data_IF_399384816148
#
_entry.id   IF_399384816148
#
_cell.length_a   1.000
_cell.length_b   1.000
_cell.length_c   1.000
_cell.angle_alpha   90.00
_cell.angle_beta   90.00
_cell.angle_gamma   90.00
#
_symmetry.space_group_name_H-M   'P 1'
#
loop_
_entity.id
_entity.type
_entity.pdbx_description
1 polymer ?
#
# COMPACT_ATOMS: atom_id res chain seq x y z
N UNK A 1 66.16 49.68 -24.72
CA UNK A 1 64.93 50.38 -25.13
C UNK A 1 63.46 49.97 -24.30
N UNK A 2 62.76 50.41 -23.65
CA UNK A 2 62.11 50.07 -22.73
C UNK A 2 60.64 51.02 -23.69
N UNK A 3 59.54 50.24 -23.36
CA UNK A 3 58.60 50.74 -23.72
C UNK A 3 56.74 50.04 -23.13
N UNK A 4 56.62 50.92 -22.00
CA UNK A 4 55.07 51.53 -21.58
C UNK A 4 53.99 50.46 -21.29
N UNK A 5 53.61 49.81 -19.89
CA UNK A 5 52.73 50.61 -19.06
C UNK A 5 52.26 49.45 -19.00
N UNK A 6 51.41 49.52 -17.27
CA UNK A 6 50.39 50.43 -16.41
C UNK A 6 49.88 50.01 -15.63
N UNK A 7 49.88 50.61 -14.38
CA UNK A 7 49.13 50.18 -13.37
C UNK A 7 47.79 50.84 -13.45
N UNK A 8 47.01 49.94 -12.98
CA UNK A 8 46.63 49.57 -11.38
C UNK A 8 45.73 48.71 -10.77
N UNK A 9 45.50 48.22 -9.41
CA UNK A 9 44.49 48.26 -8.34
C UNK A 9 43.55 47.16 -8.69
N UNK A 10 43.19 45.89 -8.09
CA UNK A 10 42.47 45.64 -6.96
C UNK A 10 41.43 44.89 -6.95
N UNK A 11 40.78 43.57 -6.80
CA UNK A 11 39.79 42.86 -6.13
C UNK A 11 39.38 41.94 -5.36
N UNK A 12 38.96 42.25 -4.64
CA UNK A 12 38.65 41.53 -3.33
C UNK A 12 37.85 40.56 -3.99
N UNK A 13 38.29 39.15 -3.50
CA UNK A 13 37.50 37.88 -3.49
C UNK A 13 36.06 37.96 -3.04
N UNK A 14 35.05 38.03 -3.76
CA UNK A 14 33.33 38.19 -2.99
C UNK A 14 33.68 36.35 -2.53
N UNK A 15 33.44 35.96 -1.26
CA UNK A 15 33.14 34.38 -1.46
C UNK A 15 31.65 34.83 -1.45
N UNK A 16 30.85 34.19 -2.15
CA UNK A 16 29.12 33.89 -2.36
C UNK A 16 29.36 32.79 -1.32
N UNK A 17 28.08 32.89 -0.58
CA UNK A 17 27.85 31.83 0.35
C UNK A 17 27.42 30.91 0.25
N UNK A 18 27.22 29.47 0.32
CA UNK A 18 26.61 28.33 -0.15
C UNK A 18 25.54 28.48 0.69
N UNK A 19 24.24 28.69 -0.19
CA UNK A 19 22.76 28.42 0.26
C UNK A 19 22.25 27.65 1.04
N UNK A 20 22.39 27.30 2.14
CA UNK A 20 21.52 25.79 2.94
C UNK A 20 20.21 26.60 2.49
N UNK A 21 19.90 25.42 1.81
CA UNK A 21 18.74 25.19 1.14
C UNK A 21 18.00 24.69 2.57
N UNK A 22 16.49 24.56 3.09
CA UNK A 22 16.04 24.23 3.98
C UNK A 22 15.95 22.92 4.63
N UNK A 23 16.20 22.05 5.40
CA UNK A 23 16.07 20.90 5.55
C UNK A 23 14.11 20.77 5.61
N UNK A 24 13.93 21.33 5.11
CA UNK A 24 12.45 21.32 4.95
C UNK A 24 11.35 21.33 3.59
N UNK A 25 12.47 22.05 2.99
CA UNK A 25 12.19 22.27 1.59
C UNK A 25 12.92 20.86 0.70
N UNK A 26 13.78 20.08 1.18
CA UNK A 26 14.47 19.11 0.61
C UNK A 26 13.32 17.50 1.07
N UNK A 27 12.65 17.36 1.94
CA UNK A 27 11.36 16.78 2.95
C UNK A 27 10.36 16.91 2.07
N UNK A 28 9.63 18.38 1.80
CA UNK A 28 8.48 18.65 0.35
C UNK A 28 8.91 18.32 -1.04
N UNK A 29 10.12 18.42 -1.05
CA UNK A 29 10.69 17.81 -2.76
C UNK A 29 10.50 16.45 -2.95
N UNK A 30 11.34 15.43 -1.51
CA UNK A 30 11.18 14.30 -1.66
C UNK A 30 9.81 13.44 -1.74
N UNK A 31 8.94 14.55 -1.03
CA UNK A 31 7.83 14.12 -0.96
C UNK A 31 6.57 14.50 -2.31
N UNK A 32 7.07 15.17 -3.05
CA UNK A 32 6.63 15.90 -4.09
C UNK A 32 6.92 14.82 -5.46
N UNK A 33 7.99 13.78 -5.21
CA UNK A 33 8.69 12.81 -5.83
C UNK A 33 8.30 11.34 -5.61
N UNK A 34 7.34 11.07 -4.68
CA UNK A 34 6.81 9.78 -4.45
C UNK A 34 6.17 9.66 -5.73
N UNK A 35 5.75 8.67 -6.83
CA UNK A 35 4.66 8.52 -7.20
C UNK A 35 3.04 7.71 -6.91
N UNK A 36 2.59 8.58 -7.38
CA UNK A 36 1.36 8.21 -6.31
C UNK A 36 1.11 6.18 -6.62
N UNK A 37 0.72 5.52 -6.30
CA UNK A 37 0.66 4.07 -7.15
C UNK A 37 -0.60 3.77 -7.30
N UNK A 38 -1.45 3.10 -8.47
CA UNK A 38 -2.32 2.69 -8.84
C UNK A 38 -3.52 1.95 -8.05
N UNK A 39 -3.62 1.74 -7.27
CA UNK A 39 -4.11 0.67 -5.92
C UNK A 39 -5.95 0.43 -6.37
N UNK A 40 -6.13 -0.15 -7.25
CA UNK A 40 -7.71 -0.38 -7.67
C UNK A 40 -8.31 -1.15 -6.91
N UNK A 41 -7.86 -1.76 -5.81
CA UNK A 41 -8.44 -2.30 -4.56
C UNK A 41 -7.56 -3.30 -3.14
N UNK A 42 -8.04 -2.81 -2.42
CA UNK A 42 -7.71 -3.35 -0.94
C UNK A 42 -8.19 -4.29 -0.76
N UNK A 43 -7.88 -5.34 0.17
CA UNK A 43 -8.73 -6.81 0.12
C UNK A 43 -8.06 -7.37 1.48
N UNK A 44 -9.05 -7.47 2.68
CA UNK A 44 -8.98 -8.24 3.67
C UNK A 44 -9.57 -9.55 3.23
N UNK A 45 -8.61 -10.73 3.37
CA UNK A 45 -8.96 -11.53 2.56
C UNK A 45 -8.13 -12.93 3.47
N UNK A 46 -8.43 -13.50 4.74
CA UNK A 46 -7.33 -14.53 5.95
C UNK A 46 -6.96 -15.38 4.55
N UNK A 47 -7.48 -16.09 3.58
CA UNK A 47 -6.56 -17.16 2.78
C UNK A 47 -6.36 -16.63 1.44
N UNK A 48 -5.83 -15.49 1.47
CA UNK A 48 -5.08 -14.36 0.92
C UNK A 48 -5.49 -14.57 -1.00
N UNK A 49 -4.88 -15.23 -1.31
CA UNK A 49 -5.36 -15.47 -3.21
C UNK A 49 -5.86 -16.86 -3.32
N UNK A 50 -6.96 -16.94 -3.76
CA UNK A 50 -8.02 -18.03 -3.90
C UNK A 50 -8.92 -17.88 -4.88
N UNK A 51 -9.78 -18.61 -5.13
CA UNK A 51 -10.60 -18.48 -6.53
C UNK A 51 -11.57 -17.40 -6.57
N UNK A 52 -11.86 -16.54 -5.33
CA UNK A 52 -12.61 -15.69 -5.50
C UNK A 52 -11.81 -14.35 -5.33
N UNK A 53 -10.61 -14.08 -4.97
CA UNK A 53 -9.88 -13.15 -5.37
C UNK A 53 -9.19 -13.01 -6.66
N UNK A 54 -8.08 -14.07 -6.95
CA UNK A 54 -7.74 -14.75 -8.12
C UNK A 54 -8.79 -14.37 -9.62
N UNK A 55 -10.22 -14.74 -9.53
CA UNK A 55 -10.66 -14.80 -10.40
C UNK A 55 -11.69 -13.40 -10.55
N UNK A 56 -12.54 -13.38 -9.52
CA UNK A 56 -13.55 -12.30 -9.41
C UNK A 56 -12.63 -11.05 -9.38
N UNK A 57 -12.25 -10.64 -8.35
CA UNK A 57 -12.05 -9.50 -8.22
C UNK A 57 -11.12 -8.60 -8.82
N UNK A 58 -9.85 -9.81 -9.27
CA UNK A 58 -8.67 -9.45 -10.18
C UNK A 58 -9.66 -8.39 -11.40
N UNK A 59 -10.43 -9.45 -12.05
CA UNK A 59 -11.03 -8.65 -13.48
C UNK A 59 -12.00 -8.04 -13.12
N UNK A 60 -12.70 -7.39 -12.06
CA UNK A 60 -13.97 -6.84 -11.36
C UNK A 60 -13.23 -5.39 -10.96
N UNK A 61 -11.93 -5.36 -10.68
CA UNK A 61 -10.81 -4.07 -10.46
C UNK A 61 -10.19 -4.00 -11.63
N UNK A 62 -9.94 -4.53 -12.37
CA UNK A 62 -9.45 -4.30 -14.06
C UNK A 62 -7.84 -4.21 -13.12
N UNK A 63 -7.51 -5.30 -12.34
CA UNK A 63 -6.06 -5.61 -12.06
C UNK A 63 -5.26 -6.48 -12.76
N UNK A 64 -4.38 -5.74 -12.91
CA UNK A 64 -3.23 -6.65 -13.63
C UNK A 64 -1.76 -6.34 -13.03
N UNK A 65 -2.03 -6.60 -11.86
CA UNK A 65 -0.70 -6.68 -10.63
C UNK A 65 -1.29 -7.64 -9.12
N UNK A 66 -1.04 -8.31 -8.74
CA UNK A 66 -1.73 -8.78 -7.50
C UNK A 66 -0.63 -8.47 -6.61
N UNK A 67 -0.43 -7.87 -5.43
CA UNK A 67 0.56 -7.59 -4.58
C UNK A 67 -0.20 -8.58 -2.84
N UNK A 68 0.58 -9.46 -2.47
CA UNK A 68 0.24 -10.50 -1.67
C UNK A 68 0.80 -10.14 -0.22
N UNK A 69 0.50 -9.31 0.69
CA UNK A 69 1.43 -8.53 1.51
C UNK A 69 0.89 -9.35 3.13
N UNK A 70 2.23 -10.54 2.94
CA UNK A 70 2.16 -11.25 4.52
C UNK A 70 3.74 -11.54 4.44
N UNK A 71 4.16 -11.62 5.63
CA UNK A 71 5.52 -11.84 5.33
C UNK A 71 5.49 -12.98 5.89
N UNK A 72 5.01 -13.96 6.37
CA UNK A 72 5.29 -15.65 6.22
C UNK A 72 5.09 -16.03 4.81
N UNK A 73 4.18 -15.42 3.92
CA UNK A 73 4.08 -16.34 2.86
C UNK A 73 5.04 -15.70 1.88
N UNK A 74 6.03 -14.55 2.12
CA UNK A 74 6.82 -13.81 1.39
C UNK A 74 7.91 -14.93 1.12
N UNK A 75 7.99 -15.61 2.29
CA UNK A 75 8.74 -16.64 2.14
C UNK A 75 8.79 -18.23 2.27
N UNK A 76 7.50 -18.73 2.44
CA UNK A 76 7.09 -19.89 1.45
C UNK A 76 6.41 -20.09 0.49
N UNK A 77 7.41 -20.62 -0.25
CA UNK A 77 7.64 -20.84 -2.16
C UNK A 77 6.48 -21.55 -2.19
N UNK A 78 5.86 -22.78 -1.54
CA UNK A 78 4.90 -23.62 -1.63
C UNK A 78 3.69 -22.99 -1.75
N UNK A 79 3.10 -21.62 -0.78
CA UNK A 79 2.00 -21.10 -0.65
C UNK A 79 2.03 -20.09 -1.63
N UNK A 80 3.40 -19.46 -2.23
CA UNK A 80 3.30 -18.85 -3.28
C UNK A 80 3.18 -19.24 -4.74
N UNK A 81 3.63 -20.92 -4.68
CA UNK A 81 3.60 -21.13 -5.91
C UNK A 81 1.91 -21.71 -6.18
N UNK A 82 1.13 -21.82 -5.01
CA UNK A 82 0.04 -22.67 -5.21
C UNK A 82 -1.14 -20.78 -5.25
N UNK A 83 -0.55 -20.04 -4.77
CA UNK A 83 -1.76 -19.07 -5.18
C UNK A 83 -1.50 -18.38 -6.39
N UNK A 84 -0.14 -18.40 -7.24
CA UNK A 84 0.17 -18.15 -8.86
C UNK A 84 -0.57 -18.73 -9.70
N UNK A 85 -0.65 -20.44 -9.16
CA UNK A 85 -2.02 -21.23 -10.07
C UNK A 85 -3.24 -20.70 -10.29
N UNK A 86 -3.61 -19.90 -9.14
CA UNK A 86 -5.20 -19.03 -8.91
C UNK A 86 -5.80 -18.07 -10.22
N UNK A 87 -4.31 -17.31 -11.00
CA UNK A 87 -4.62 -16.35 -11.40
C UNK A 87 -4.64 -16.61 -12.73
N UNK A 88 -4.95 -15.59 -13.99
CA UNK A 88 -4.86 -16.02 -15.46
C UNK A 88 -3.72 -15.08 -15.69
N UNK A 89 -4.06 -16.03 -16.87
CA UNK A 89 -2.64 -15.62 -17.82
C UNK A 89 -1.92 -14.16 -18.20
N UNK A 90 -1.44 -13.20 -18.21
CA UNK A 90 -1.38 -12.00 -17.87
C UNK A 90 -1.27 -11.04 -16.47
N UNK A 91 -1.48 -11.68 -15.46
CA UNK A 91 -1.64 -11.08 -14.15
C UNK A 91 -0.42 -11.24 -13.65
N UNK A 92 0.03 -10.51 -13.28
CA UNK A 92 1.23 -10.56 -12.23
C UNK A 92 1.26 -10.93 -11.35
N UNK A 93 1.63 -11.56 -10.21
CA UNK A 93 1.82 -11.56 -8.57
C UNK A 93 3.25 -10.93 -8.04
N UNK A 94 3.01 -11.02 -7.03
CA UNK A 94 4.32 -10.47 -6.01
C UNK A 94 3.83 -10.66 -4.55
N UNK A 95 4.69 -11.68 -3.97
CA UNK A 95 4.40 -11.46 -1.94
C UNK A 95 5.79 -10.90 -1.54
N UNK A 96 5.16 -9.89 -1.22
CA UNK A 96 5.74 -8.79 0.08
C UNK A 96 5.75 -8.82 1.52
N UNK A 97 6.35 -8.65 2.46
CA UNK A 97 5.96 -8.18 3.45
C UNK A 97 5.72 -7.01 3.70
N UNK A 98 5.18 -6.58 4.72
CA UNK A 98 4.32 -5.20 5.29
C UNK A 98 5.55 -4.19 4.79
N UNK A 99 7.22 -4.63 5.62
CA UNK A 99 7.96 -3.57 5.45
C UNK A 99 8.12 -3.09 3.97
N UNK A 100 8.17 -4.63 2.98
CA UNK A 100 9.28 -4.25 1.75
C UNK A 100 8.10 -3.31 0.70
N UNK A 101 6.76 -3.59 1.52
CA UNK A 101 5.43 -3.21 0.60
C UNK A 101 5.33 -1.32 0.76
N UNK A 102 5.65 -0.89 2.27
CA UNK A 102 5.83 0.58 2.52
C UNK A 102 7.02 1.24 1.62
N UNK A 103 7.93 0.51 1.51
CA UNK A 103 9.44 0.91 1.11
C UNK A 103 9.37 0.92 -0.71
N UNK A 104 8.38 -0.06 -1.00
CA UNK A 104 8.23 -0.53 -2.66
C UNK A 104 7.14 0.48 -3.11
N UNK A 105 6.26 0.48 -2.69
CA UNK A 105 4.87 0.92 -3.40
C UNK A 105 5.02 2.24 -4.53
N UNK A 106 5.25 2.88 -3.69
CA UNK A 106 5.29 4.61 -4.47
C UNK A 106 6.63 4.36 -5.48
N UNK A 107 7.47 2.97 -5.95
CA UNK A 107 8.26 3.17 -6.95
C UNK A 107 7.18 2.13 -8.30
N UNK A 108 5.85 1.87 -7.83
CA UNK A 108 5.16 1.30 -8.79
C UNK A 108 4.93 1.74 -10.25
N UNK A 109 5.06 1.53 -11.16
CA UNK A 109 4.85 2.20 -12.98
C UNK A 109 3.31 2.55 -13.04
N UNK A 110 2.89 3.69 -13.68
CA UNK A 110 1.70 4.15 -13.90
C UNK A 110 0.92 2.74 -14.23
N UNK A 111 1.09 2.30 -15.29
CA UNK A 111 0.30 0.64 -16.26
C UNK A 111 0.26 0.11 -14.80
N UNK A 112 0.41 -0.19 -13.98
CA UNK A 112 0.57 -0.97 -12.46
C UNK A 112 -0.88 -0.53 -11.70
N UNK A 113 -1.82 -1.81 -12.18
CA UNK A 113 -3.33 -1.75 -11.62
C UNK A 113 -3.32 -2.42 -10.29
N UNK A 114 -3.11 -2.27 -9.42
CA UNK A 114 -2.76 -2.84 -8.05
C UNK A 114 -3.66 -3.15 -7.34
N UNK A 115 -4.47 -4.87 -7.26
CA UNK A 115 -5.04 -5.17 -5.99
C UNK A 115 -4.05 -5.24 -5.13
N UNK A 116 -4.28 -5.51 -3.72
CA UNK A 116 -3.68 -5.27 -2.54
C UNK A 116 -4.37 -5.99 -1.80
N UNK A 117 -3.58 -7.68 -1.41
CA UNK A 117 -3.96 -8.48 -0.25
C UNK A 117 -3.49 -8.52 0.62
N UNK A 118 -4.01 -8.23 2.02
CA UNK A 118 -3.66 -8.72 3.16
C UNK A 118 -4.63 -9.66 3.50
N UNK A 119 -3.94 -10.20 4.99
CA UNK A 119 -4.73 -11.39 5.86
C UNK A 119 -5.31 -10.61 7.08
N UNK A 120 -4.92 -9.47 7.46
CA UNK A 120 -5.73 -9.14 8.14
C UNK A 120 -5.83 -7.62 8.34
N UNK A 121 -7.04 -6.73 9.45
CA UNK A 121 -6.83 -5.38 9.42
C UNK A 121 -5.62 -4.90 10.01
N UNK A 122 -4.52 -5.42 10.67
CA UNK A 122 -3.40 -5.05 11.73
C UNK A 122 -2.56 -4.99 10.14
N UNK A 123 -2.45 -5.54 9.26
CA UNK A 123 -1.37 -5.60 8.18
C UNK A 123 -1.68 -3.89 7.43
N UNK A 124 -3.16 -4.20 6.96
CA UNK A 124 -3.66 -2.22 6.55
C UNK A 124 -3.50 -1.48 7.45
N UNK A 125 -3.36 -1.67 8.67
CA UNK A 125 -3.21 -0.76 9.51
C UNK A 125 -1.69 -0.01 9.70
N UNK A 126 -1.00 -0.98 9.27
CA UNK A 126 1.18 -1.04 9.57
C UNK A 126 0.76 -0.17 8.27
N UNK A 127 0.63 -0.36 6.86
CA UNK A 127 0.07 -0.31 5.85
C UNK A 127 0.11 1.68 5.53
N UNK A 128 -0.85 2.03 6.82
CA UNK A 128 -1.58 3.16 6.17
C UNK A 128 -0.68 4.09 7.22
N UNK A 129 -0.16 3.21 8.01
CA UNK A 129 0.40 4.45 9.13
C UNK A 129 1.85 4.29 8.74
N UNK A 130 2.59 3.33 7.40
CA UNK A 130 3.69 3.43 6.74
C UNK A 130 3.58 4.67 5.57
N UNK A 131 2.46 4.93 5.01
CA UNK A 131 2.56 6.03 4.04
C UNK A 131 1.58 5.49 2.58
N UNK A 132 1.58 4.19 3.01
CA UNK A 132 0.13 3.41 1.87
C UNK A 132 -0.51 4.17 1.14
N UNK A 133 -0.94 4.76 0.35
CA UNK A 133 -2.18 5.65 0.36
C UNK A 133 -3.22 4.95 0.19
N UNK A 134 -3.70 4.21 0.85
CA UNK A 134 -4.95 3.52 0.76
C UNK A 134 -6.39 4.39 1.69
N UNK A 135 -7.53 4.37 0.91
CA UNK A 135 -8.63 4.91 1.46
C UNK A 135 -9.71 4.31 1.44
N UNK A 136 -9.66 2.96 0.39
CA UNK A 136 -11.17 1.89 1.16
C UNK A 136 -10.56 0.78 0.93
N UNK A 137 -10.83 -0.03 1.74
CA UNK A 137 -10.44 -1.56 2.22
C UNK A 137 -11.91 -2.04 2.18
N UNK A 138 -11.89 -3.10 1.04
CA UNK A 138 -12.48 -4.07 0.66
C UNK A 138 -12.45 -5.73 1.79
N UNK A 139 -13.43 -6.09 2.93
CA UNK A 139 -12.91 -6.70 3.92
C UNK A 139 -14.11 -7.94 3.33
N UNK A 140 -13.60 -9.00 2.65
CA UNK A 140 -13.93 -10.06 2.37
C UNK A 140 -14.12 -11.12 3.00
N UNK A 141 -12.86 -11.78 3.80
CA UNK A 141 -12.86 -12.79 4.88
C UNK A 141 -12.30 -12.61 5.77
N UNK A 142 -12.88 -12.57 7.05
CA UNK A 142 -12.17 -13.19 8.24
C UNK A 142 -12.83 -14.46 8.92
N UNK A 143 -12.41 -15.67 9.37
CA UNK A 143 -12.89 -16.71 9.51
C UNK A 143 -13.08 -16.48 11.20
N UNK A 144 -14.06 -17.38 11.23
CA UNK A 144 -14.69 -17.38 12.90
C UNK A 144 -13.51 -18.55 13.75
N UNK A 145 -12.89 -17.98 15.14
CA UNK A 145 -12.05 -18.55 15.56
C UNK A 145 -13.25 -18.24 17.17
N UNK A 146 -12.94 -19.24 17.97
CA UNK A 146 -13.28 -18.85 19.36
C UNK A 146 -12.50 -18.30 20.24
N UNK A 147 -13.52 -16.82 20.30
CA UNK A 147 -13.37 -15.66 20.67
C UNK A 147 -13.33 -14.37 20.15
N UNK A 148 -13.85 -14.64 19.19
CA UNK A 148 -14.33 -13.43 17.85
C UNK A 148 -15.98 -13.80 17.87
N UNK A 149 -16.54 -12.73 17.40
CA UNK A 149 -17.99 -12.32 17.43
C UNK A 149 -18.26 -12.02 16.14
N UNK A 150 -19.02 -13.11 15.37
CA UNK A 150 -19.23 -13.29 13.84
C UNK A 150 -20.16 -11.40 13.59
N UNK A 151 -19.72 -11.12 12.97
CA UNK A 151 -20.56 -9.59 12.67
C UNK A 151 -21.47 -10.15 11.00
N UNK A 152 -20.89 -10.58 10.36
CA UNK A 152 -20.98 -10.95 8.97
C UNK A 152 -21.37 -12.59 8.80
N UNK A 153 -21.96 -12.70 7.56
CA UNK A 153 -21.50 -14.40 7.36
C UNK A 153 -20.28 -14.83 6.94
N UNK A 154 -19.53 -13.51 6.46
CA UNK A 154 -18.08 -14.48 6.56
C UNK A 154 -16.84 -13.48 6.76
N UNK A 155 -17.29 -12.50 7.78
CA UNK A 155 -16.55 -11.86 8.97
C UNK A 155 -16.58 -11.98 9.76
N UNK A 156 -15.76 -12.23 11.15
CA UNK A 156 -15.88 -12.48 12.29
C UNK A 156 -14.57 -11.30 13.11
N UNK A 157 -14.64 -11.26 13.69
CA UNK A 157 -13.96 -10.13 14.45
C UNK A 157 -14.01 -10.12 15.99
N UNK A 158 -12.37 -10.22 16.20
CA UNK A 158 -12.16 -9.98 17.73
C UNK A 158 -11.81 -9.03 18.38
N UNK A 159 -11.55 -8.54 19.70
CA UNK A 159 -11.16 -6.88 20.53
C UNK A 159 -9.85 -5.97 19.73
N UNK A 160 -8.93 -7.11 19.01
CA UNK A 160 -7.69 -6.72 18.47
C UNK A 160 -7.83 -5.91 17.00
N UNK A 161 -8.64 -6.62 16.23
CA UNK A 161 -9.69 -6.52 14.95
C UNK A 161 -10.57 -5.11 15.18
N UNK A 162 -11.29 -5.56 15.92
CA UNK A 162 -11.82 -4.29 16.41
C UNK A 162 -11.28 -3.13 16.66
N UNK A 163 -9.74 -2.73 17.33
CA UNK A 163 -8.93 -1.94 17.76
C UNK A 163 -8.69 -1.19 16.47
N UNK A 164 -7.99 -2.36 15.77
CA UNK A 164 -7.23 -2.18 13.96
C UNK A 164 -8.22 -1.53 13.46
N UNK A 165 -9.77 -1.65 13.07
CA UNK A 165 -10.64 -1.28 12.57
C UNK A 165 -11.43 0.01 12.80
N UNK A 166 -11.03 0.50 14.29
CA UNK A 166 -10.83 1.73 14.36
C UNK A 166 -10.14 2.92 14.50
N UNK A 167 -8.56 2.48 14.68
CA UNK A 167 -7.78 3.04 13.68
C UNK A 167 -7.81 3.78 12.57
N UNK A 168 -7.84 2.28 11.71
CA UNK A 168 -8.08 3.01 9.95
C UNK A 168 -9.45 3.57 9.89
N UNK A 169 -10.44 3.51 10.71
CA UNK A 169 -11.15 4.60 10.58
C UNK A 169 -10.71 6.16 10.79
N UNK A 170 -9.63 6.20 12.40
CA UNK A 170 -9.53 7.53 13.06
C UNK A 170 -8.76 8.29 11.39
N UNK A 171 -7.65 7.15 10.77
CA UNK A 171 -6.90 7.64 10.11
C UNK A 171 -7.78 7.99 8.30
N UNK A 172 -8.76 7.76 8.61
CA UNK A 172 -9.93 8.20 7.52
C UNK A 172 -9.95 7.07 6.36
N UNK A 173 -9.87 5.69 6.60
CA UNK A 173 -10.27 4.88 5.58
C UNK A 173 -11.70 4.17 6.03
N UNK A 174 -12.21 3.86 4.86
CA UNK A 174 -13.82 3.22 4.34
C UNK A 174 -13.00 2.21 4.44
N UNK A 175 -13.96 0.94 5.66
CA UNK A 175 -14.23 -0.40 5.63
C UNK A 175 -15.54 -1.03 4.76
N UNK A 176 -15.44 -1.93 4.23
CA UNK A 176 -16.91 -2.39 3.74
C UNK A 176 -16.91 -3.86 3.60
N UNK A 177 -17.75 -4.63 3.96
CA UNK A 177 -17.90 -6.12 4.21
C UNK A 177 -18.75 -6.42 2.79
N UNK A 178 -18.06 -7.00 1.92
CA UNK A 178 -17.99 -7.51 0.58
C UNK A 178 -17.46 -8.98 -0.07
N UNK A 179 -18.02 -9.97 0.28
CA UNK A 179 -17.54 -11.15 -0.29
C UNK A 179 -16.94 -11.22 -1.69
N UNK A 180 -17.89 -10.95 -2.51
CA UNK A 180 -18.01 -11.00 -4.13
C UNK A 180 -18.47 -10.12 -4.83
N UNK A 181 -17.80 -9.68 -5.74
CA UNK A 181 -18.18 -8.34 -6.56
C UNK A 181 -19.70 -8.44 -6.84
N UNK A 182 -20.26 -8.98 -6.90
CA UNK A 182 -21.99 -9.34 -7.10
C UNK A 182 -22.78 -9.55 -5.81
N UNK A 183 -22.02 -9.07 -4.80
CA UNK A 183 -23.06 -8.93 -3.34
C UNK A 183 -23.06 -7.46 -2.92
N UNK A 184 -24.25 -6.68 -2.49
CA UNK A 184 -24.24 -5.43 -1.88
C UNK A 184 -22.83 -5.26 -0.98
N UNK A 185 -22.36 -3.85 -1.19
CA UNK A 185 -21.22 -3.66 -0.09
C UNK A 185 -21.95 -3.12 1.49
N UNK A 186 -21.31 -3.72 2.23
CA UNK A 186 -22.21 -3.04 3.75
C UNK A 186 -21.19 -2.56 4.38
N UNK A 187 -21.35 -1.15 5.13
CA UNK A 187 -20.34 -0.45 5.83
C UNK A 187 -19.82 -1.34 7.05
N UNK A 188 -19.07 -1.52 7.35
CA UNK A 188 -18.57 -2.25 8.28
C UNK A 188 -18.77 -1.81 9.61
N UNK A 189 -18.63 -0.49 9.77
CA UNK A 189 -18.49 0.49 11.27
C UNK A 189 -20.27 0.32 11.41
N UNK A 190 -21.17 0.31 10.62
CA UNK A 190 -22.53 -0.13 11.47
C UNK A 190 -22.71 -1.71 12.00
N UNK A 191 -22.29 -2.18 12.03
CA UNK A 191 -21.67 -3.89 12.61
C UNK A 191 -21.30 -3.67 13.90
N UNK A 192 -19.65 -2.65 14.18
CA UNK A 192 -19.36 -2.99 15.27
C UNK A 192 -19.61 -2.36 16.04
#
# INVERSE_FOLDING_TARGET
MPDRGSEPRGSRGHHLPVSHQSSTAIYFESIRKLNMPNIVLSRIDERLVHGQVGVQWVGFADANIVVVVNDEVAQDTIQQNLMEMVLADGIAIRFWTVQKTIDTIHKAADRQRILLVCRTPKDFRQLVEGGVPIQNINVGNMHYADGKKQISKTVSVDAEDVADFQQLKALGVRCSIQGVPTESATDLFTLL
#
